data_IF_577844386663
#
_entry.id   IF_577844386663
#
_cell.length_a   1.000
_cell.length_b   1.000
_cell.length_c   1.000
_cell.angle_alpha   90.00
_cell.angle_beta   90.00
_cell.angle_gamma   90.00
#
_symmetry.space_group_name_H-M   'P 1'
#
loop_
_entity.id
_entity.type
_entity.pdbx_description
1 polymer ?
#
# COMPACT_ATOMS: atom_id res chain seq x y z
N UNK A 1 -4.01 -68.63 4.03
CA UNK A 1 -4.49 -67.16 3.92
C UNK A 1 -6.27 -67.15 3.87
N UNK A 2 -6.90 -66.75 4.56
CA UNK A 2 -8.21 -66.86 4.52
C UNK A 2 -8.54 -65.87 3.84
N UNK A 3 -9.69 -66.09 3.12
CA UNK A 3 -10.73 -64.89 2.52
C UNK A 3 -11.22 -63.93 3.03
N UNK A 4 -11.45 -64.30 4.35
CA UNK A 4 -11.78 -63.12 5.35
C UNK A 4 -10.44 -61.93 5.96
N UNK A 5 -9.00 -62.49 5.23
CA UNK A 5 -8.32 -61.44 5.89
C UNK A 5 -8.28 -60.21 4.63
N UNK A 6 -7.94 -60.80 3.62
CA UNK A 6 -8.32 -59.97 2.23
C UNK A 6 -9.67 -59.15 2.43
N UNK A 7 -10.83 -59.68 3.09
CA UNK A 7 -12.45 -58.69 2.66
C UNK A 7 -11.83 -57.97 3.79
N UNK A 8 -11.13 -58.28 4.68
CA UNK A 8 -10.97 -56.87 5.83
C UNK A 8 -10.20 -55.87 5.62
N UNK A 9 -9.01 -56.46 4.94
CA UNK A 9 -7.63 -55.28 4.26
C UNK A 9 -8.11 -54.30 3.40
N UNK A 10 -9.76 -54.85 2.33
CA UNK A 10 -10.04 -54.19 0.80
C UNK A 10 -10.94 -53.10 1.99
N UNK A 11 -11.87 -53.60 2.96
CA UNK A 11 -12.49 -52.93 3.78
C UNK A 11 -11.76 -51.69 4.34
N UNK A 12 -10.76 -52.04 5.40
CA UNK A 12 -9.80 -50.87 6.22
C UNK A 12 -9.23 -49.75 4.94
N UNK A 13 -8.69 -50.28 3.99
CA UNK A 13 -7.94 -49.86 2.70
C UNK A 13 -9.17 -48.62 2.10
N UNK A 14 -10.20 -48.94 2.04
CA UNK A 14 -11.30 -48.08 1.29
C UNK A 14 -12.05 -47.38 2.72
N UNK A 15 -11.98 -47.42 3.60
CA UNK A 15 -12.17 -46.57 4.78
C UNK A 15 -11.29 -45.46 4.87
N UNK A 16 -10.23 -45.93 4.70
CA UNK A 16 -8.87 -44.90 4.74
C UNK A 16 -8.82 -44.17 4.11
N UNK A 17 -9.09 -44.16 2.30
CA UNK A 17 -9.15 -43.55 0.88
C UNK A 17 -10.03 -42.63 1.61
N UNK A 18 -11.32 -43.12 1.89
CA UNK A 18 -12.17 -42.25 2.27
C UNK A 18 -12.36 -41.05 2.82
N UNK A 19 -11.94 -41.78 4.13
CA UNK A 19 -11.34 -40.86 5.12
C UNK A 19 -10.31 -39.40 4.61
N UNK A 20 -9.27 -40.36 4.26
CA UNK A 20 -8.47 -39.08 3.46
C UNK A 20 -8.53 -38.28 2.65
N UNK A 21 -9.72 -38.26 1.50
CA UNK A 21 -10.38 -38.00 0.54
C UNK A 21 -11.64 -36.76 1.18
N UNK A 22 -12.35 -37.29 2.30
CA UNK A 22 -12.68 -35.88 3.49
C UNK A 22 -12.17 -34.98 3.50
N UNK A 23 -11.23 -35.61 3.99
CA UNK A 23 -10.43 -34.70 4.94
C UNK A 23 -9.32 -33.33 3.90
N UNK A 24 -9.37 -33.83 3.00
CA UNK A 24 -8.70 -32.94 1.48
C UNK A 24 -10.33 -32.23 1.16
N UNK A 25 -11.12 -32.62 1.51
CA UNK A 25 -12.44 -31.82 0.68
C UNK A 25 -12.42 -30.90 1.61
N UNK A 26 -13.06 -31.42 3.07
CA UNK A 26 -13.04 -30.47 3.73
C UNK A 26 -11.46 -29.56 4.36
N UNK A 27 -10.40 -29.94 4.08
CA UNK A 27 -9.80 -28.66 4.29
C UNK A 27 -9.31 -27.71 3.03
N UNK A 28 -9.75 -28.30 1.88
CA UNK A 28 -9.66 -27.34 0.70
C UNK A 28 -10.57 -26.33 0.84
N UNK A 29 -11.80 -27.06 1.44
CA UNK A 29 -13.48 -25.98 1.81
C UNK A 29 -13.06 -25.31 2.94
N UNK A 30 -12.16 -25.49 3.90
CA UNK A 30 -11.84 -24.37 4.92
C UNK A 30 -11.04 -23.28 4.39
N UNK A 31 -10.06 -23.77 3.60
CA UNK A 31 -8.78 -23.00 2.82
C UNK A 31 -9.77 -21.31 1.87
N UNK A 32 -10.09 -22.25 0.97
CA UNK A 32 -11.55 -22.24 -0.18
C UNK A 32 -12.19 -20.82 0.67
N UNK A 33 -13.12 -20.96 2.04
CA UNK A 33 -13.81 -20.33 2.60
C UNK A 33 -12.84 -19.43 3.22
N UNK A 34 -11.72 -19.25 3.90
CA UNK A 34 -11.11 -17.99 4.69
C UNK A 34 -10.47 -17.23 3.28
N UNK A 35 -10.11 -17.63 1.63
CA UNK A 35 -9.73 -17.12 1.04
C UNK A 35 -11.20 -16.11 0.89
N UNK A 36 -11.89 -16.59 0.04
CA UNK A 36 -12.96 -15.59 -0.11
C UNK A 36 -13.57 -14.66 1.28
N UNK A 37 -13.70 -15.20 2.32
CA UNK A 37 -13.68 -14.72 3.04
C UNK A 37 -12.75 -12.95 3.40
N UNK A 38 -11.51 -13.36 3.17
CA UNK A 38 -10.64 -12.12 3.38
C UNK A 38 -11.29 -11.43 2.15
N UNK A 39 -11.14 -11.60 0.57
CA UNK A 39 -11.36 -10.89 -0.46
C UNK A 39 -12.97 -10.09 0.13
N UNK A 40 -13.71 -10.54 0.86
CA UNK A 40 -15.32 -10.21 0.76
C UNK A 40 -15.27 -8.80 1.69
N UNK A 41 -14.37 -9.09 2.53
CA UNK A 41 -14.07 -7.92 3.61
C UNK A 41 -12.94 -6.32 3.28
N UNK A 42 -12.83 -6.96 2.23
CA UNK A 42 -11.95 -5.82 1.98
C UNK A 42 -12.42 -5.09 0.59
N UNK A 43 -12.02 -3.74 0.86
CA UNK A 43 -13.49 -2.35 0.58
C UNK A 43 -12.51 -1.95 -0.87
N UNK A 44 -13.23 -2.50 -2.02
CA UNK A 44 -12.76 -2.13 -3.15
C UNK A 44 -13.27 -0.86 -4.10
N UNK A 45 -12.44 -0.64 -4.90
CA UNK A 45 -12.66 1.20 -5.56
C UNK A 45 -12.64 0.85 -7.15
N UNK A 46 -13.32 1.39 -7.77
CA UNK A 46 -13.01 1.20 -9.41
C UNK A 46 -12.33 3.05 -9.94
N UNK A 47 -11.86 2.53 -10.97
CA UNK A 47 -11.34 3.92 -11.40
C UNK A 47 -11.22 3.67 -12.66
N UNK A 48 -11.81 4.98 -14.31
CA UNK A 48 -12.04 4.26 -15.18
C UNK A 48 -10.71 4.42 -15.77
N UNK A 49 -9.39 5.19 -15.60
CA UNK A 49 -7.93 5.42 -15.75
C UNK A 49 -7.00 4.42 -16.01
N UNK A 50 -8.03 3.48 -14.65
CA UNK A 50 -7.05 1.90 -14.27
C UNK A 50 -7.03 0.92 -15.92
N UNK A 51 -5.67 0.44 -15.96
CA UNK A 51 -5.58 -0.55 -17.08
C UNK A 51 -6.16 -1.89 -17.02
N UNK A 52 -6.19 -2.67 -17.54
CA UNK A 52 -6.10 -3.91 -17.96
C UNK A 52 -5.71 -5.61 -17.67
N UNK A 53 -4.25 -4.91 -17.19
CA UNK A 53 -3.19 -5.49 -16.48
C UNK A 53 -1.84 -5.93 -17.27
N UNK A 54 -0.87 -5.59 -17.79
CA UNK A 54 0.38 -5.82 -18.74
C UNK A 54 0.27 -5.63 -19.83
N UNK A 55 -0.37 -4.87 -20.16
CA UNK A 55 -0.41 -4.37 -21.43
C UNK A 55 0.37 -3.62 -22.39
N UNK A 56 1.54 -2.71 -21.53
CA UNK A 56 2.88 -3.04 -22.32
C UNK A 56 3.80 -3.41 -21.56
N UNK A 57 3.67 -4.93 -20.49
CA UNK A 57 4.74 -5.31 -20.74
C UNK A 57 4.81 -5.52 -19.38
N UNK A 58 4.18 -4.88 -18.41
CA UNK A 58 4.42 -5.07 -16.97
C UNK A 58 2.92 -4.87 -16.22
N UNK A 59 2.73 -5.27 -15.43
CA UNK A 59 2.08 -5.05 -14.28
C UNK A 59 2.39 -3.84 -13.29
N UNK A 60 1.85 -2.66 -13.37
CA UNK A 60 1.89 -1.49 -12.80
C UNK A 60 0.76 -0.95 -11.81
N UNK A 61 1.43 -1.58 -10.49
CA UNK A 61 0.60 -0.81 -9.12
C UNK A 61 0.50 0.45 -8.14
N UNK A 62 -0.15 1.17 -8.22
CA UNK A 62 0.52 2.29 -7.85
C UNK A 62 -0.14 2.06 -6.31
N UNK A 63 0.99 1.99 -5.28
CA UNK A 63 0.83 2.20 -4.04
C UNK A 63 0.80 3.86 -2.89
N UNK A 64 -0.61 3.86 -2.09
CA UNK A 64 -0.55 5.55 -1.77
C UNK A 64 -0.54 5.19 0.03
N UNK A 65 -0.24 5.71 0.07
CA UNK A 65 -0.04 6.34 1.87
C UNK A 65 -0.66 7.62 1.85
N UNK A 66 -1.91 7.35 2.78
CA UNK A 66 -2.91 9.06 2.84
C UNK A 66 -2.78 8.89 4.50
N UNK A 67 -2.53 10.24 4.40
CA UNK A 67 -2.93 10.87 6.13
C UNK A 67 -3.92 11.15 6.16
N UNK A 68 -4.96 10.17 6.29
CA UNK A 68 -6.07 9.75 6.83
C UNK A 68 -6.37 10.13 8.11
N UNK A 69 -7.37 10.44 9.02
CA UNK A 69 -7.92 9.90 9.83
C UNK A 69 -9.01 9.18 9.94
N UNK A 70 -9.32 8.56 9.37
CA UNK A 70 -10.66 7.22 9.07
C UNK A 70 -10.18 6.06 8.62
N UNK A 71 -10.85 5.24 8.81
CA UNK A 71 -10.61 3.54 8.62
C UNK A 71 -11.20 3.48 6.25
N UNK A 72 -10.65 2.12 6.27
CA UNK A 72 -11.02 2.25 4.73
C UNK A 72 -12.59 2.65 4.61
N UNK A 73 -13.20 2.02 5.76
CA UNK A 73 -14.64 2.85 5.27
C UNK A 73 -14.75 3.85 5.45
N UNK A 74 -14.09 4.89 5.90
CA UNK A 74 -14.68 6.16 5.60
C UNK A 74 -15.30 5.95 7.35
N UNK A 75 -14.97 5.67 8.02
CA UNK A 75 -15.10 6.13 9.81
C UNK A 75 -13.77 6.38 10.43
N UNK A 76 -14.66 7.46 11.22
CA UNK A 76 -13.59 8.24 11.77
C UNK A 76 -12.75 7.27 12.92
N UNK A 77 -11.70 7.38 13.09
CA UNK A 77 -10.91 7.01 14.21
C UNK A 77 -11.10 7.52 15.32
N UNK A 78 -10.82 6.56 16.64
CA UNK A 78 -11.42 6.72 17.87
C UNK A 78 -10.50 8.08 18.10
N UNK A 79 -10.38 8.33 19.35
CA UNK A 79 -9.75 9.50 20.43
C UNK A 79 -8.36 8.88 20.69
N UNK A 80 -8.11 7.34 20.94
CA UNK A 80 -7.11 6.49 21.82
C UNK A 80 -6.56 5.79 20.17
N UNK A 81 -6.87 5.44 19.23
CA UNK A 81 -6.01 5.29 18.26
C UNK A 81 -5.03 6.72 17.48
N UNK A 82 -6.16 7.50 17.28
CA UNK A 82 -5.11 9.16 16.94
C UNK A 82 -4.31 9.41 17.71
N UNK A 83 -4.50 9.40 18.99
CA UNK A 83 -3.28 9.27 20.23
C UNK A 83 -2.05 8.31 19.91
N UNK A 84 -2.64 7.28 19.56
CA UNK A 84 -1.86 5.95 20.07
C UNK A 84 -0.74 6.40 18.41
N UNK A 85 -1.17 7.04 17.37
CA UNK A 85 -0.91 7.12 16.13
C UNK A 85 -0.07 8.45 16.08
N UNK A 86 -0.03 9.27 16.97
CA UNK A 86 0.58 11.13 17.14
C UNK A 86 0.21 11.71 15.87
N UNK A 87 -1.51 11.15 15.57
CA UNK A 87 -2.01 11.74 14.62
C UNK A 87 -3.09 13.15 15.18
N UNK A 88 -2.61 14.48 15.17
CA UNK A 88 -3.64 15.40 15.31
C UNK A 88 -5.08 15.21 14.80
N UNK A 89 -5.84 15.78 15.26
CA UNK A 89 -7.29 16.04 14.69
C UNK A 89 -7.49 16.79 13.44
N UNK A 90 -6.56 17.33 12.51
CA UNK A 90 -6.69 17.74 11.31
C UNK A 90 -6.64 16.85 10.19
N UNK A 91 -8.22 17.48 9.63
CA UNK A 91 -8.64 16.25 8.40
C UNK A 91 -7.25 17.00 7.42
N UNK A 92 -6.23 16.35 6.98
CA UNK A 92 -5.30 16.49 6.29
C UNK A 92 -5.43 14.84 5.13
N UNK A 93 -5.85 14.99 4.04
CA UNK A 93 -6.35 14.17 2.60
C UNK A 93 -4.71 14.09 2.42
N UNK A 94 -3.32 14.70 2.46
CA UNK A 94 -2.52 14.41 1.80
C UNK A 94 -1.88 12.83 1.24
N UNK A 95 -1.62 12.84 0.18
CA UNK A 95 -0.61 11.60 -0.31
C UNK A 95 0.19 11.65 0.07
N UNK A 96 0.84 11.52 1.30
CA UNK A 96 2.54 11.35 1.85
C UNK A 96 3.27 10.42 1.38
N UNK A 97 3.24 9.24 1.29
CA UNK A 97 3.27 8.11 0.20
C UNK A 97 3.05 7.94 -1.08
N UNK A 98 3.59 7.66 -2.08
CA UNK A 98 3.45 7.50 -3.43
C UNK A 98 4.29 6.70 -4.08
N UNK A 99 4.17 4.87 -4.46
CA UNK A 99 4.93 4.60 -5.08
C UNK A 99 4.19 3.64 -5.89
N UNK A 100 5.01 3.44 -7.18
CA UNK A 100 4.16 2.88 -8.37
C UNK A 100 5.61 1.11 -8.55
N UNK A 101 4.55 0.39 -8.23
CA UNK A 101 5.29 -0.87 -7.96
C UNK A 101 5.00 -1.58 -9.56
N UNK A 102 6.56 -1.96 -10.20
CA UNK A 102 6.60 -2.48 -11.57
C UNK A 102 6.76 -3.54 -11.66
N UNK A 103 6.27 -4.64 -12.59
CA UNK A 103 6.49 -6.33 -12.11
C UNK A 103 6.29 -6.39 -13.78
N UNK A 104 7.53 -6.26 -14.32
CA UNK A 104 7.77 -7.05 -15.77
C UNK A 104 6.72 -8.51 -15.95
N UNK A 105 6.06 -8.62 -16.79
CA UNK A 105 5.65 -9.96 -17.27
C UNK A 105 6.32 -11.09 -17.24
N UNK A 106 7.59 -11.01 -17.50
CA UNK A 106 8.10 -11.59 -17.27
C UNK A 106 8.56 -12.79 -15.90
N UNK A 107 8.19 -11.72 -15.02
CA UNK A 107 8.12 -12.33 -13.36
C UNK A 107 9.34 -12.41 -12.92
N UNK A 108 10.82 -11.69 -13.50
CA UNK A 108 11.43 -12.13 -12.74
C UNK A 108 12.63 -11.29 -11.88
N UNK A 109 11.78 -9.89 -11.60
CA UNK A 109 12.12 -8.40 -10.79
C UNK A 109 10.95 -8.06 -10.49
N UNK A 110 11.09 -7.16 -9.64
CA UNK A 110 10.15 -6.10 -9.39
C UNK A 110 10.66 -4.25 -9.04
N UNK A 111 10.15 -3.43 -9.27
CA UNK A 111 10.53 -2.20 -9.17
C UNK A 111 9.87 -1.31 -8.39
N UNK A 112 9.94 -1.42 -6.96
CA UNK A 112 9.52 0.06 -6.42
C UNK A 112 9.77 1.17 -6.44
N UNK A 113 8.86 2.22 -7.15
CA UNK A 113 9.62 3.25 -7.33
C UNK A 113 9.06 4.39 -7.16
N UNK A 114 9.72 5.26 -5.95
CA UNK A 114 9.09 5.89 -5.14
C UNK A 114 9.19 7.35 -6.05
N UNK A 115 7.60 8.16 -5.98
CA UNK A 115 7.47 9.78 -6.42
C UNK A 115 7.65 10.53 -5.35
N UNK A 116 8.84 11.20 -4.55
CA UNK A 116 8.45 12.18 -4.06
C UNK A 116 7.34 13.34 -4.06
N UNK A 117 7.10 13.17 -2.86
CA UNK A 117 5.30 14.20 -2.60
C UNK A 117 5.39 15.44 -2.88
N UNK A 118 6.45 16.12 -2.68
CA UNK A 118 6.89 17.50 -3.48
C UNK A 118 6.64 17.48 -4.65
N UNK A 119 6.68 16.66 -5.15
CA UNK A 119 6.78 16.95 -6.76
C UNK A 119 6.06 17.79 -7.71
N UNK A 120 6.68 18.67 -8.15
CA UNK A 120 5.54 19.55 -9.28
C UNK A 120 5.23 19.09 -10.43
N UNK A 121 4.03 19.12 -10.40
CA UNK A 121 3.15 18.24 -11.77
C UNK A 121 2.10 18.69 -11.82
N UNK A 122 1.85 18.27 -13.03
CA UNK A 122 0.28 18.86 -14.24
C UNK A 122 -0.30 17.65 -13.49
N UNK A 123 -1.34 18.63 -13.00
CA UNK A 123 -2.90 17.47 -12.27
C UNK A 123 -3.92 17.98 -12.88
N UNK A 124 -4.87 17.19 -13.60
CA UNK A 124 -6.37 17.28 -14.39
C UNK A 124 -6.68 18.45 -12.87
N UNK A 125 -7.77 19.39 -13.97
CA UNK A 125 -8.15 20.88 -13.33
C UNK A 125 -7.38 21.57 -12.18
N UNK A 126 -6.55 20.97 -12.02
CA UNK A 126 -5.43 21.88 -10.83
C UNK A 126 -4.40 22.31 -11.45
N UNK A 127 -4.15 22.24 -12.49
CA UNK A 127 -2.92 22.59 -13.23
C UNK A 127 -1.52 22.01 -12.59
N UNK A 128 -0.57 23.07 -12.52
CA UNK A 128 0.72 22.06 -11.49
C UNK A 128 0.73 23.05 -10.40
N UNK A 129 0.70 21.74 -9.64
CA UNK A 129 0.46 21.84 -8.32
C UNK A 129 1.96 20.25 -7.56
N UNK A 130 1.94 20.66 -6.42
CA UNK A 130 2.45 19.21 -5.41
C UNK A 130 1.69 18.13 -6.10
N UNK A 131 2.38 16.37 -6.07
CA UNK A 131 1.49 15.96 -6.24
C UNK A 131 1.00 15.40 -5.31
N UNK A 132 1.29 15.46 -3.38
CA UNK A 132 0.97 15.17 -2.73
C UNK A 132 -0.46 15.79 -2.28
N UNK A 133 -1.27 16.85 -3.00
CA UNK A 133 -2.14 17.55 -2.86
C UNK A 133 -3.28 17.32 -3.90
N UNK A 134 -2.53 16.52 -4.87
CA UNK A 134 -3.53 16.20 -6.46
C UNK A 134 -4.75 15.85 -5.50
N UNK A 135 -5.01 14.68 -4.57
CA UNK A 135 -6.11 14.03 -4.43
C UNK A 135 -7.02 14.21 -3.16
N UNK A 136 -6.86 15.33 -2.67
CA UNK A 136 -7.57 16.34 -1.56
C UNK A 136 -7.57 17.44 -1.86
N UNK A 137 -7.24 18.12 -2.81
CA UNK A 137 -7.52 19.03 -3.99
C UNK A 137 -8.59 18.81 -4.41
N UNK A 138 -8.57 17.93 -5.15
CA UNK A 138 -9.61 17.14 -6.45
C UNK A 138 -10.90 16.94 -5.56
N UNK A 139 -10.68 15.79 -4.42
CA UNK A 139 -12.10 15.40 -3.75
C UNK A 139 -12.58 16.63 -2.85
N UNK A 140 -11.79 17.35 -2.32
CA UNK A 140 -12.49 18.76 -2.02
C UNK A 140 -13.09 19.65 -2.76
N UNK A 141 -12.63 20.04 -4.07
CA UNK A 141 -13.60 20.14 -5.17
C UNK A 141 -14.63 19.63 -5.52
N UNK A 142 -14.68 18.20 -5.78
CA UNK A 142 -16.00 17.75 -6.18
C UNK A 142 -16.90 17.86 -5.50
N UNK A 143 -16.26 17.71 -3.93
CA UNK A 143 -17.52 17.45 -2.48
C UNK A 143 -18.05 18.94 -2.90
N UNK A 144 -17.60 20.25 -2.92
CA UNK A 144 -18.32 21.58 -2.38
C UNK A 144 -19.20 21.48 -2.87
N UNK A 145 -18.53 21.32 -4.69
CA UNK A 145 -19.41 21.31 -5.76
C UNK A 145 -20.65 20.65 -5.79
N UNK A 146 -20.37 19.38 -5.20
CA UNK A 146 -22.19 18.70 -5.49
C UNK A 146 -22.70 19.05 -3.93
N UNK A 147 -22.33 19.49 -2.82
CA UNK A 147 -23.03 19.95 -1.85
C UNK A 147 -23.86 21.36 -2.09
N UNK A 148 -23.02 22.19 -2.93
CA UNK A 148 -23.35 23.33 -3.35
C UNK A 148 -25.11 22.98 -4.70
N UNK A 149 -24.62 22.04 -5.24
CA UNK A 149 -25.61 21.39 -6.12
C UNK A 149 -26.94 20.32 -5.33
N UNK A 150 -26.81 20.59 -4.12
CA UNK A 150 -27.96 19.75 -3.14
C UNK A 150 -27.82 18.44 -3.11
N UNK A 151 -26.23 17.50 -3.50
CA UNK A 151 -26.57 16.35 -2.84
C UNK A 151 -26.46 16.45 -1.38
N UNK A 152 -26.31 14.99 -0.83
CA UNK A 152 -25.98 14.73 0.73
C UNK A 152 -24.54 15.10 0.93
N UNK A 153 -24.22 15.14 1.77
CA UNK A 153 -23.30 15.06 2.80
C UNK A 153 -22.11 13.88 2.15
N UNK A 154 -22.81 13.16 2.48
CA UNK A 154 -22.12 11.27 2.43
C UNK A 154 -21.77 11.11 0.94
N UNK A 155 -22.74 11.21 0.08
CA UNK A 155 -22.79 11.03 -1.37
C UNK A 155 -22.01 12.38 -1.76
N UNK A 156 -21.82 13.44 -1.56
CA UNK A 156 -20.73 14.22 -2.02
C UNK A 156 -19.31 13.58 -1.75
N UNK A 157 -18.96 12.89 -0.57
CA UNK A 157 -18.19 12.81 0.44
C UNK A 157 -17.32 11.31 -0.49
N UNK A 158 -18.30 10.66 -0.94
CA UNK A 158 -17.80 9.40 -1.62
C UNK A 158 -17.76 10.04 -3.16
N UNK A 159 -18.01 10.70 -3.72
CA UNK A 159 -17.85 11.17 -4.87
C UNK A 159 -16.94 12.33 -5.02
N UNK A 160 -16.37 12.63 -4.20
CA UNK A 160 -15.00 13.52 -4.07
C UNK A 160 -14.00 12.63 -3.47
N UNK A 161 -14.11 11.93 -3.15
CA UNK A 161 -12.92 10.58 -2.75
C UNK A 161 -12.53 9.64 -4.17
N UNK A 162 -13.31 9.31 -4.73
CA UNK A 162 -13.66 8.71 -6.24
C UNK A 162 -12.66 9.58 -6.87
N UNK A 163 -13.19 10.91 -6.89
CA UNK A 163 -12.63 11.45 -8.17
C UNK A 163 -11.29 12.14 -7.65
N UNK A 164 -10.70 12.27 -6.44
CA UNK A 164 -9.49 12.32 -6.21
C UNK A 164 -8.77 11.41 -5.85
N UNK A 165 -9.34 9.95 -6.40
CA UNK A 165 -8.52 8.57 -6.51
C UNK A 165 -7.81 8.48 -8.06
N UNK A 166 -8.98 8.91 -9.15
CA UNK A 166 -9.08 9.18 -10.56
C UNK A 166 -8.03 10.35 -10.39
N UNK A 167 -8.12 11.49 -10.29
CA UNK A 167 -7.06 12.50 -10.72
C UNK A 167 -5.55 12.16 -10.42
N UNK A 168 -5.15 11.71 -8.97
CA UNK A 168 -4.18 10.51 -8.64
C UNK A 168 -3.28 10.19 -9.54
N UNK A 169 -4.30 8.67 -9.68
CA UNK A 169 -3.89 7.69 -10.64
C UNK A 169 -3.35 8.77 -11.54
N UNK A 170 -4.36 9.47 -12.42
CA UNK A 170 -4.29 9.86 -14.23
C UNK A 170 -2.89 10.48 -13.82
N UNK A 171 -2.76 11.59 -12.78
CA UNK A 171 -1.67 12.09 -12.56
C UNK A 171 -0.05 11.59 -13.02
N UNK A 172 -0.24 10.42 -11.43
CA UNK A 172 1.16 8.98 -11.93
C UNK A 172 1.06 8.42 -13.24
N UNK A 173 0.11 8.54 -13.76
CA UNK A 173 0.21 7.71 -15.42
C UNK A 173 1.03 9.05 -16.44
N UNK A 174 0.46 9.95 -16.48
CA UNK A 174 0.92 11.32 -17.19
C UNK A 174 2.60 11.52 -16.60
N UNK A 175 2.65 11.35 -15.43
CA UNK A 175 4.10 11.86 -15.27
C UNK A 175 5.18 10.55 -15.47
N UNK A 176 4.85 9.54 -14.98
CA UNK A 176 5.53 8.17 -15.65
C UNK A 176 5.53 7.39 -17.18
N UNK A 177 4.07 7.81 -17.59
CA UNK A 177 4.11 7.24 -18.99
C UNK A 177 3.78 5.98 -19.01
N UNK A 178 3.21 5.28 -18.09
CA UNK A 178 3.06 3.53 -17.33
C UNK A 178 1.50 3.88 -17.11
N UNK A 179 0.60 2.50 -17.54
CA UNK A 179 -1.09 3.03 -17.51
C UNK A 179 -0.72 1.91 -16.32
N UNK A 180 -1.37 2.94 -14.84
CA UNK A 180 -1.72 1.98 -13.48
C UNK A 180 -2.68 1.14 -13.74
N UNK A 181 -2.33 -0.11 -13.43
CA UNK A 181 -3.53 -1.79 -13.61
C UNK A 181 -3.98 -1.93 -11.85
N UNK A 182 -3.23 -1.43 -11.32
CA UNK A 182 -4.07 -1.43 -9.95
C UNK A 182 -3.50 -0.29 -8.84
N UNK A 183 -4.39 -0.43 -8.00
CA UNK A 183 -4.66 0.61 -7.00
C UNK A 183 -4.59 0.42 -5.79
N UNK A 184 -4.02 0.64 -4.50
CA UNK A 184 -3.77 -0.12 -2.98
C UNK A 184 -3.88 1.73 -2.40
N UNK A 185 -4.83 1.89 -1.50
CA UNK A 185 -4.43 2.66 -0.57
C UNK A 185 -4.12 2.54 0.96
N UNK A 186 -3.61 2.67 1.29
CA UNK A 186 -3.48 2.38 3.37
C UNK A 186 -3.19 4.17 3.94
N UNK A 187 -4.36 4.04 4.82
CA UNK A 187 -4.06 5.08 5.81
C UNK A 187 -3.12 4.86 7.29
N UNK A 188 -3.33 5.63 8.34
CA UNK A 188 -2.56 5.86 8.99
C UNK A 188 -2.57 4.82 9.98
N UNK A 189 -3.50 4.38 9.82
CA UNK A 189 -4.11 3.43 10.79
C UNK A 189 -3.83 1.83 10.15
N UNK A 190 -4.07 1.43 8.86
CA UNK A 190 -3.29 0.72 8.39
C UNK A 190 -1.90 0.01 8.44
N UNK A 191 -0.90 1.40 8.00
CA UNK A 191 0.36 0.81 8.37
C UNK A 191 0.61 0.55 9.61
N UNK A 192 0.22 1.03 10.42
CA UNK A 192 0.48 0.27 11.76
C UNK A 192 0.11 -0.93 11.96
N UNK A 193 -1.51 -1.49 11.69
CA UNK A 193 -1.68 -2.33 11.91
C UNK A 193 -1.09 -3.58 11.22
N UNK A 194 -0.88 -3.26 10.13
CA UNK A 194 -0.16 -4.24 9.00
C UNK A 194 1.19 -4.33 9.51
N UNK A 195 2.42 -3.03 9.86
CA UNK A 195 3.75 -2.99 10.73
C UNK A 195 3.69 -4.17 11.75
N UNK A 196 2.10 -4.19 12.63
CA UNK A 196 2.43 -5.30 13.95
C UNK A 196 1.77 -6.27 13.74
N UNK A 197 0.93 -6.52 12.20
CA UNK A 197 0.53 -8.23 11.94
C UNK A 197 1.75 -8.47 11.39
N UNK A 198 2.85 -8.41 10.99
CA UNK A 198 3.73 -8.75 10.53
C UNK A 198 5.07 -8.80 11.66
N UNK A 199 4.44 -8.66 12.51
CA UNK A 199 5.61 -8.95 14.28
C UNK A 199 6.75 -7.22 13.90
N UNK A 200 6.14 -6.36 13.25
CA UNK A 200 6.86 -4.83 13.89
C UNK A 200 8.24 -5.01 12.70
N UNK A 201 8.38 -3.83 12.27
CA UNK A 201 10.08 -3.53 11.57
C UNK A 201 11.24 -3.50 12.42
N UNK A 202 12.33 -4.59 11.68
CA UNK A 202 13.56 -4.10 12.21
C UNK A 202 14.71 -3.12 11.66
N UNK A 203 15.12 -2.40 12.04
CA UNK A 203 15.78 -0.74 11.99
C UNK A 203 16.70 -0.85 12.68
N UNK A 204 17.90 0.00 11.84
CA UNK A 204 19.07 0.22 11.92
C UNK A 204 19.55 1.72 12.53
N UNK A 205 19.33 2.53 13.47
CA UNK A 205 19.77 3.80 13.41
C UNK A 205 21.22 3.87 13.66
N UNK A 206 21.92 4.95 12.42
CA UNK A 206 23.37 5.30 12.56
C UNK A 206 23.09 6.63 14.12
N UNK A 207 22.26 6.99 14.29
CA UNK A 207 21.98 8.47 14.99
C UNK A 207 20.94 7.98 16.26
N UNK A 208 20.94 8.45 17.25
CA UNK A 208 19.22 8.47 18.03
C UNK A 208 18.37 9.52 17.15
N UNK A 209 17.20 9.74 17.17
CA UNK A 209 16.35 10.46 16.79
C UNK A 209 14.91 10.64 17.59
N UNK A 210 14.94 12.13 17.84
CA UNK A 210 13.97 12.87 18.83
C UNK A 210 13.14 13.67 17.68
N UNK A 211 12.19 13.65 17.68
CA UNK A 211 11.30 14.45 16.75
C UNK A 211 9.93 14.23 17.43
N UNK A 212 9.30 14.92 18.67
CA UNK A 212 7.56 14.73 19.28
C UNK A 212 6.98 14.71 18.07
N UNK A 213 6.49 15.96 17.19
CA UNK A 213 5.61 16.19 16.17
C UNK A 213 5.02 14.95 15.48
N UNK A 214 6.49 13.62 15.36
CA UNK A 214 6.05 12.37 14.93
C UNK A 214 5.63 11.73 15.82
N UNK A 215 6.07 12.09 16.96
CA UNK A 215 6.23 10.74 18.06
C UNK A 215 7.37 9.82 17.48
N UNK A 216 8.60 10.11 16.95
CA UNK A 216 9.58 9.61 17.09
C UNK A 216 10.53 10.23 18.18
N UNK A 217 11.03 9.14 18.83
CA UNK A 217 11.66 8.59 19.97
C UNK A 217 12.52 7.25 20.06
N UNK A 218 14.00 7.09 19.40
CA UNK A 218 14.25 6.08 18.88
C UNK A 218 16.15 6.62 19.79
N UNK A 219 16.86 5.46 20.06
CA UNK A 219 17.68 5.23 20.25
C UNK A 219 18.52 5.17 18.92
N UNK A 220 20.71 5.39 18.83
CA UNK A 220 20.97 4.69 17.72
C UNK A 220 20.92 3.22 18.13
N UNK A 221 21.27 2.77 17.02
CA UNK A 221 21.85 0.86 16.54
C UNK A 221 20.04 0.01 16.51
N UNK A 222 20.37 -1.04 16.37
CA UNK A 222 19.44 -2.29 15.66
C UNK A 222 18.28 -1.83 16.88
N UNK A 223 16.71 -1.91 16.49
CA UNK A 223 16.03 -2.18 17.14
C UNK A 223 14.76 -2.24 16.07
N UNK A 224 13.51 -3.17 16.85
CA UNK A 224 12.40 -3.64 16.39
C UNK A 224 11.14 -2.45 16.85
N UNK A 225 10.60 -1.91 15.43
CA UNK A 225 9.40 -1.06 15.79
C UNK A 225 8.08 -1.64 15.48
N UNK A 226 7.11 -1.16 16.64
CA UNK A 226 5.66 -1.50 16.08
C UNK A 226 5.31 -0.58 15.49
N UNK A 227 3.73 -1.08 14.99
CA UNK A 227 3.56 -0.34 14.16
C UNK A 227 2.79 0.90 14.27
N UNK A 228 2.87 2.13 15.30
CA UNK A 228 2.83 3.08 15.80
C UNK A 228 4.19 3.82 15.37
N UNK A 229 5.06 3.10 16.24
CA UNK A 229 6.40 3.57 16.37
C UNK A 229 7.52 3.33 14.78
N UNK A 230 7.03 2.50 14.22
CA UNK A 230 7.02 2.12 12.64
C UNK A 230 6.81 3.35 11.76
N UNK A 231 5.04 3.78 12.09
CA UNK A 231 4.76 4.95 11.48
C UNK A 231 5.52 6.27 11.75
N UNK A 232 5.74 6.51 12.98
CA UNK A 232 6.81 7.99 13.70
C UNK A 232 7.71 7.47 12.77
N UNK A 233 8.34 6.73 12.79
CA UNK A 233 9.93 6.66 11.64
C UNK A 233 9.49 6.92 10.02
N UNK A 234 8.56 7.18 10.16
CA UNK A 234 8.52 7.01 8.19
C UNK A 234 8.19 8.23 7.98
N UNK A 235 6.97 8.97 9.49
CA UNK A 235 6.58 10.33 9.28
C UNK A 235 8.18 11.69 9.50
N UNK A 236 8.75 11.02 10.49
CA UNK A 236 10.00 11.99 10.98
C UNK A 236 10.26 13.08 9.67
N UNK A 237 10.44 14.43 9.91
CA UNK A 237 10.31 15.79 8.82
C UNK A 237 11.43 16.40 9.22
N UNK A 238 11.79 17.00 10.21
CA UNK A 238 12.98 17.58 10.80
C UNK A 238 14.14 16.72 11.35
N UNK A 239 15.25 17.69 10.97
CA UNK A 239 16.22 16.94 11.16
C UNK A 239 17.09 16.03 10.07
N UNK A 240 16.76 16.37 9.29
CA UNK A 240 17.05 15.38 8.14
C UNK A 240 17.58 16.23 7.22
N UNK A 241 18.66 15.51 6.91
CA UNK A 241 19.78 16.82 5.88
C UNK A 241 19.67 16.67 4.79
N UNK A 242 18.91 15.91 4.26
CA UNK A 242 17.84 16.11 2.60
C UNK A 242 16.48 16.39 2.40
N UNK A 243 16.01 16.62 3.95
CA UNK A 243 14.67 16.73 3.90
C UNK A 243 13.85 15.68 3.63
N UNK A 244 12.93 15.99 2.35
CA UNK A 244 11.87 15.01 2.22
C UNK A 244 12.60 13.64 1.16
N UNK A 245 13.97 14.14 0.86
CA UNK A 245 14.21 12.61 0.35
C UNK A 245 14.86 11.93 0.87
N UNK A 246 15.65 12.48 2.30
CA UNK A 246 15.76 11.25 3.38
C UNK A 246 14.48 10.66 4.00
N UNK A 247 13.30 10.79 3.70
CA UNK A 247 12.16 10.85 4.19
C UNK A 247 11.93 9.59 3.11
N UNK A 248 11.94 9.97 1.98
CA UNK A 248 11.84 8.93 0.74
C UNK A 248 12.49 7.32 1.14
N UNK A 249 13.74 7.85 1.49
CA UNK A 249 14.69 6.33 1.87
C UNK A 249 14.62 5.67 3.19
N UNK A 250 13.89 6.44 4.34
CA UNK A 250 13.13 5.62 5.41
C UNK A 250 12.05 5.38 5.15
N UNK A 251 11.25 4.96 4.65
CA UNK A 251 10.17 4.62 3.82
C UNK A 251 10.57 3.75 3.09
N UNK A 252 11.20 3.80 2.08
CA UNK A 252 11.87 2.42 1.63
C UNK A 252 12.56 1.41 2.11
N UNK A 253 13.44 1.95 3.04
CA UNK A 253 13.96 0.77 4.25
C UNK A 253 12.77 -0.02 4.97
N UNK A 254 11.58 0.85 5.02
CA UNK A 254 10.74 0.10 6.12
C UNK A 254 9.88 -0.52 5.31
N UNK A 255 9.60 -0.07 3.86
CA UNK A 255 8.80 -1.24 2.60
C UNK A 255 10.01 -2.51 2.41
N UNK A 256 10.62 -2.29 2.65
CA UNK A 256 11.67 -3.56 2.09
C UNK A 256 11.46 -4.33 3.35
N UNK A 257 11.89 -3.97 4.18
CA UNK A 257 11.79 -4.70 5.55
C UNK A 257 10.26 -5.54 5.89
N UNK A 258 9.43 -4.83 5.35
CA UNK A 258 8.07 -5.39 5.20
C UNK A 258 8.12 -6.47 4.36
N UNK A 259 8.29 -5.94 3.48
CA UNK A 259 8.17 -6.67 2.23
C UNK A 259 8.83 -8.13 2.07
N UNK A 260 10.05 -8.13 2.64
CA UNK A 260 11.05 -9.32 3.19
C UNK A 260 10.15 -10.16 3.82
N UNK A 261 9.69 -9.70 4.92
CA UNK A 261 8.89 -10.65 5.66
C UNK A 261 7.54 -11.11 5.17
N UNK A 262 7.10 -10.58 4.25
CA UNK A 262 5.94 -10.98 3.41
C UNK A 262 6.45 -12.64 2.34
N UNK A 263 7.70 -11.81 1.67
CA UNK A 263 7.84 -12.98 1.09
C UNK A 263 8.44 -14.19 1.73
N UNK A 264 9.48 -13.58 2.99
CA UNK A 264 10.25 -15.12 3.73
C UNK A 264 9.33 -15.90 3.62
N UNK A 265 8.13 -15.97 3.40
CA UNK A 265 7.23 -17.52 3.90
C UNK A 265 7.08 -17.77 5.19
N UNK A 266 7.22 -17.16 6.10
CA UNK A 266 7.41 -17.43 7.72
C UNK A 266 6.14 -16.55 8.08
N UNK A 267 5.71 -15.21 7.27
CA UNK A 267 4.64 -15.09 7.77
C UNK A 267 3.48 -16.08 7.31
N UNK A 268 3.62 -16.51 6.14
CA UNK A 268 2.27 -17.25 5.90
C UNK A 268 1.70 -18.16 6.21
N UNK A 269 2.98 -19.34 6.95
CA UNK A 269 2.76 -20.70 7.73
C UNK A 269 2.12 -20.45 8.89
N UNK A 270 1.50 -18.98 9.90
CA UNK A 270 1.29 -18.73 11.07
C UNK A 270 0.07 -18.89 10.58
N UNK A 271 -1.16 -19.32 10.62
CA UNK A 271 -2.48 -18.91 10.50
C UNK A 271 -3.09 -17.74 11.44
N UNK A 272 -2.22 -17.37 13.03
CA UNK A 272 -2.72 -16.40 13.50
C UNK A 272 -2.11 -14.90 13.01
N UNK A 273 -1.09 -15.38 12.54
CA UNK A 273 -0.25 -14.00 11.55
C UNK A 273 -1.44 -13.75 10.36
N UNK A 274 -1.72 -14.49 9.78
CA UNK A 274 -2.36 -14.44 8.54
C UNK A 274 -3.68 -13.65 9.11
N UNK A 275 -4.61 -14.14 10.05
CA UNK A 275 -6.02 -13.64 10.73
C UNK A 275 -5.37 -12.30 10.74
N UNK A 276 -4.64 -11.84 11.95
CA UNK A 276 -4.32 -10.66 11.93
C UNK A 276 -3.86 -9.68 10.97
N UNK A 277 -3.18 -10.28 10.33
CA UNK A 277 -3.12 -9.10 8.75
C UNK A 277 -4.65 -9.55 7.82
N UNK A 278 -5.43 -10.26 7.54
CA UNK A 278 -6.09 -10.19 7.24
C UNK A 278 -7.21 -9.41 7.86
N UNK A 279 -7.38 -9.02 8.97
CA UNK A 279 -8.45 -8.09 10.03
C UNK A 279 -8.04 -6.93 9.73
N UNK A 280 -6.34 -6.75 9.21
CA UNK A 280 -5.38 -5.19 9.44
C UNK A 280 -5.80 -4.90 7.99
N UNK A 281 -6.08 -5.58 6.69
CA UNK A 281 -6.36 -4.87 5.47
C UNK A 281 -7.36 -4.83 5.51
N UNK A 282 -8.44 -5.59 5.94
CA UNK A 282 -10.00 -5.25 5.84
C UNK A 282 -10.45 -3.76 6.07
N UNK A 283 -9.96 -3.72 7.73
CA UNK A 283 -9.83 -2.53 8.42
C UNK A 283 -9.40 -1.12 7.79
N UNK A 284 -8.31 -1.25 7.02
CA UNK A 284 -7.50 -0.11 6.70
C UNK A 284 -6.66 0.18 5.19
N UNK A 285 -7.28 -1.22 4.25
CA UNK A 285 -6.51 -1.08 2.87
C UNK A 285 -8.12 -1.22 2.30
N UNK A 286 -7.82 -0.21 0.96
CA UNK A 286 -8.27 -0.18 -0.13
C UNK A 286 -7.90 -1.01 -1.65
N UNK A 287 -8.39 -1.59 -1.87
CA UNK A 287 -7.69 -1.87 -3.25
C UNK A 287 -8.90 -1.80 -4.95
N UNK A 288 -8.34 -1.59 -5.59
CA UNK A 288 -9.01 -1.81 -6.99
C UNK A 288 -9.42 -3.05 -7.34
N UNK A 289 -11.23 -2.60 -7.71
CA UNK A 289 -11.63 -3.69 -7.71
C UNK A 289 -11.35 -4.58 -9.10
N UNK A 290 -11.59 -5.95 -9.03
CA UNK A 290 -11.28 -7.11 -9.77
C UNK A 290 -9.34 -7.29 -9.63
N UNK A 291 -8.76 -7.01 -9.03
CA UNK A 291 -7.66 -7.27 -8.51
C UNK A 291 -7.11 -8.74 -7.26
N UNK A 292 -6.57 -9.79 -7.90
CA UNK A 292 -6.64 -10.75 -7.31
C UNK A 292 -5.26 -10.56 -6.20
N UNK A 293 -5.64 -10.15 -4.99
CA UNK A 293 -4.30 -9.99 -4.32
C UNK A 293 -3.99 -11.02 -3.64
N UNK A 294 -3.91 -12.45 -4.04
CA UNK A 294 -3.88 -13.53 -3.65
C UNK A 294 -2.99 -13.89 -4.35
N UNK A 295 -3.01 -13.94 -5.79
CA UNK A 295 -2.22 -14.38 -7.48
C UNK A 295 -1.43 -13.05 -7.50
N UNK A 296 -1.27 -11.96 -6.90
CA UNK A 296 -0.26 -10.53 -6.63
C UNK A 296 1.03 -11.31 -5.62
N UNK A 297 0.20 -11.94 -4.43
CA UNK A 297 1.45 -11.92 -3.30
C UNK A 297 2.30 -13.42 -3.82
N UNK A 298 1.58 -14.27 -4.35
CA UNK A 298 2.21 -15.55 -5.12
C UNK A 298 3.02 -15.27 -6.21
N UNK A 299 2.69 -14.16 -6.75
CA UNK A 299 3.87 -13.68 -7.78
C UNK A 299 5.32 -13.21 -6.85
N UNK A 300 4.60 -12.34 -6.28
CA UNK A 300 5.85 -11.96 -5.29
C UNK A 300 6.63 -12.46 -4.63
N UNK A 301 6.36 -14.13 -4.38
CA UNK A 301 7.10 -14.86 -3.55
C UNK A 301 7.77 -16.18 -4.72
N UNK A 302 7.01 -15.96 -6.28
CA UNK A 302 8.19 -16.23 -6.84
C UNK A 302 9.12 -15.53 -7.66
N UNK A 303 9.36 -14.21 -6.97
CA UNK A 303 10.14 -13.66 -7.18
C UNK A 303 11.04 -13.44 -5.42
N UNK A 304 10.71 -14.43 -4.98
CA UNK A 304 11.64 -14.77 -3.66
C UNK A 304 13.17 -14.97 -4.01
N UNK A 305 13.34 -15.55 -5.18
CA UNK A 305 14.60 -15.62 -5.23
C UNK A 305 15.74 -14.15 -5.19
N UNK A 306 15.21 -12.36 -4.82
CA UNK A 306 15.78 -11.73 -4.29
C UNK A 306 15.58 -10.41 -4.92
N UNK A 307 14.93 -10.47 -6.01
CA UNK A 307 14.85 -8.96 -6.98
C UNK A 307 13.88 -8.47 -6.72
N UNK A 308 13.85 -7.69 -5.76
CA UNK A 308 12.87 -6.18 -5.75
C UNK A 308 13.90 -5.12 -5.61
N UNK A 309 13.73 -4.42 -6.51
CA UNK A 309 14.86 -3.13 -6.40
C UNK A 309 13.60 -1.66 -5.98
N UNK A 310 14.28 -0.84 -5.17
CA UNK A 310 13.76 0.05 -4.36
C UNK A 310 14.14 1.21 -5.54
N UNK A 311 13.82 2.36 -6.22
CA UNK A 311 14.08 3.31 -6.57
C UNK A 311 13.44 4.91 -6.41
N UNK A 312 14.38 6.05 -6.70
CA UNK A 312 13.08 6.90 -6.79
C UNK A 312 12.99 7.96 -8.32
N UNK A 313 12.13 8.32 -8.46
CA UNK A 313 12.08 9.07 -9.74
C UNK A 313 13.84 10.13 -10.05
N UNK A 314 13.97 10.29 -11.49
CA UNK A 314 14.87 11.30 -11.40
C UNK A 314 14.16 12.62 -11.05
N UNK A 315 15.04 13.66 -10.17
CA UNK A 315 14.40 14.76 -9.97
C UNK A 315 15.75 15.57 -10.68
N UNK A 316 15.49 16.80 -11.14
CA UNK A 316 15.80 17.70 -11.38
C UNK A 316 16.33 18.86 -10.20
N UNK A 317 15.53 19.15 -9.53
CA UNK A 317 15.97 19.99 -8.29
C UNK A 317 15.13 19.15 -6.87
N UNK A 318 15.93 18.87 -5.99
CA UNK A 318 15.07 18.44 -4.84
C UNK A 318 14.82 19.76 -3.96
N UNK A 319 14.95 21.01 -3.74
CA UNK A 319 14.99 22.11 -3.42
C UNK A 319 14.45 23.19 -4.30
N UNK A 320 13.50 22.84 -5.11
CA UNK A 320 13.32 24.19 -5.84
C UNK A 320 12.22 24.77 -5.32
N UNK A 321 11.26 25.83 -6.44
CA UNK A 321 10.34 26.20 -5.73
C UNK A 321 9.48 26.72 -6.98
N UNK A 322 7.76 26.31 -6.56
CA UNK A 322 6.53 26.50 -7.67
C UNK A 322 6.62 27.72 -8.41
N UNK A 323 6.14 27.81 -9.92
CA UNK A 323 6.41 28.54 -10.77
C UNK A 323 6.16 29.77 -9.96
N UNK A 324 5.00 29.91 -9.36
CA UNK A 324 4.40 31.11 -8.55
C UNK A 324 5.82 32.06 -7.69
N UNK A 325 6.13 30.87 -7.02
CA UNK A 325 8.08 31.26 -6.29
C UNK A 325 7.26 30.98 -4.31
N UNK A 326 5.81 30.57 -4.68
CA UNK A 326 4.98 30.57 -3.26
C UNK A 326 5.62 29.55 -2.24
N UNK A 327 5.70 28.15 -2.61
CA UNK A 327 6.28 26.83 -2.50
C UNK A 327 7.34 26.42 -2.73
N UNK A 328 7.72 25.95 -1.67
CA UNK A 328 9.14 24.98 -1.87
C UNK A 328 8.29 23.72 -2.89
N UNK A 329 8.95 22.91 -3.65
CA UNK A 329 8.80 21.84 -4.47
C UNK A 329 10.13 21.07 -4.41
N UNK A 330 9.69 20.10 -5.06
CA UNK A 330 10.70 19.04 -5.95
C UNK A 330 10.76 19.42 -7.55
N UNK A 331 11.18 19.67 -7.98
CA UNK A 331 11.46 19.54 -9.51
C UNK A 331 11.83 18.39 -10.37
N UNK A 332 10.87 17.71 -11.63
CA UNK A 332 10.96 16.97 -12.34
C UNK A 332 10.70 17.42 -13.49
N UNK A 333 11.08 16.51 -14.41
CA UNK A 333 10.73 16.46 -15.99
C UNK A 333 10.08 15.44 -16.40
N UNK A 334 8.56 15.24 -16.55
CA UNK A 334 8.04 14.05 -17.14
C UNK A 334 8.40 13.57 -18.58
N UNK A 335 9.30 13.87 -18.88
CA UNK A 335 10.07 13.20 -20.68
C UNK A 335 11.22 12.48 -19.82
N UNK A 336 12.30 12.66 -18.87
CA UNK A 336 12.94 12.17 -18.02
C UNK A 336 12.36 11.09 -17.31
N UNK A 337 11.34 11.48 -16.69
CA UNK A 337 10.49 10.20 -15.76
C UNK A 337 10.10 9.12 -17.15
N UNK A 338 9.95 9.38 -17.44
CA UNK A 338 8.71 8.34 -18.92
C UNK A 338 10.58 7.63 -18.96
N UNK A 339 10.89 7.96 -19.53
CA UNK A 339 12.40 7.89 -20.25
C UNK A 339 13.03 6.67 -19.13
N UNK A 340 13.07 7.16 -17.98
CA UNK A 340 13.48 6.17 -16.88
C UNK A 340 12.29 5.30 -16.19
N UNK A 341 11.54 5.11 -16.53
CA UNK A 341 10.73 4.19 -16.07
C UNK A 341 10.16 3.22 -16.63
N UNK A 342 10.21 3.23 -18.34
CA UNK A 342 10.07 2.19 -19.57
C UNK A 342 11.23 1.78 -19.63
N UNK A 343 12.08 2.42 -19.76
CA UNK A 343 13.93 2.06 -20.09
C UNK A 343 14.25 0.96 -19.08
#
# INVERSE_FOLDING_TARGET
MSAQRVVRTVRTARAISTALAVAIVLGTGVAWSSVRSFEDGIFHMSAPSLGHGGDDGAIDILLVGLDSRTDAHGNPLSAEELATLHAGDEEATNTDTIILIRVPNNGKSATAISIPRDSYVAAPGLGKTKINGVYGQTRETKRAGLVQAGASPTEAAAAGTEAGREALIKTVADLTGVTVDHYAEIGLLGFALIADALGGVDVCLKEPVYEPLSGADFPAGRQKLNGPQALSFVRQRHDLPRGDLDRVVRQQAVMAALAHRVISGQTLSSPATLKRLEQAVQRSVVLSSGWDIMDFVRQLQKLAGGNVAFATIPVLDGAGWSDDGMQSVVRVDPRQVQDWVVG
#
